data_IF_800901343657
#
_entry.id   IF_800901343657
#
_cell.length_a   1.000
_cell.length_b   1.000
_cell.length_c   1.000
_cell.angle_alpha   90.00
_cell.angle_beta   90.00
_cell.angle_gamma   90.00
#
_symmetry.space_group_name_H-M   'P 1'
#
loop_
_entity.id
_entity.type
_entity.pdbx_description
1 polymer ?
#
# COMPACT_ATOMS: atom_id res chain seq x y z
N UNK A 1 4.77 21.69 -19.59
CA UNK A 1 4.06 20.15 -19.34
C UNK A 1 3.93 19.82 -18.52
N UNK A 2 3.28 19.82 -17.86
CA UNK A 2 2.77 19.34 -16.38
C UNK A 2 3.69 17.45 -16.91
N UNK A 3 4.10 17.01 -15.40
CA UNK A 3 5.14 16.17 -15.49
C UNK A 3 3.99 15.23 -15.13
N UNK A 4 3.97 13.31 -16.01
CA UNK A 4 3.46 12.47 -15.90
C UNK A 4 2.51 12.24 -14.69
N UNK A 5 3.14 12.36 -13.81
CA UNK A 5 2.96 12.09 -12.27
C UNK A 5 2.11 12.85 -12.31
N UNK A 6 1.91 14.48 -11.98
CA UNK A 6 0.80 15.20 -11.96
C UNK A 6 -0.39 14.80 -12.54
N UNK A 7 -0.24 14.84 -14.01
CA UNK A 7 -1.49 14.35 -14.61
C UNK A 7 -1.91 13.16 -14.13
N UNK A 8 -1.53 11.87 -14.02
CA UNK A 8 -1.94 11.44 -12.99
C UNK A 8 -2.41 11.28 -11.77
N UNK A 9 -1.99 11.83 -10.92
CA UNK A 9 -2.80 12.63 -9.77
C UNK A 9 -3.87 13.40 -9.87
N UNK A 10 -3.79 14.06 -10.90
CA UNK A 10 -4.74 14.83 -11.30
C UNK A 10 -6.16 14.32 -11.67
N UNK A 11 -6.24 13.00 -12.78
CA UNK A 11 -7.06 11.87 -13.01
C UNK A 11 -7.21 11.14 -11.50
N UNK A 12 -6.87 10.74 -10.74
CA UNK A 12 -6.66 9.76 -9.46
C UNK A 12 -8.11 10.54 -8.76
N UNK A 13 -7.48 12.27 -8.38
CA UNK A 13 -8.58 12.83 -7.91
C UNK A 13 -10.15 13.00 -8.56
N UNK A 14 -9.64 13.44 -9.94
CA UNK A 14 -10.99 13.28 -10.57
C UNK A 14 -12.05 12.02 -10.48
N UNK A 15 -11.35 10.62 -10.49
CA UNK A 15 -12.00 9.50 -10.48
C UNK A 15 -12.61 9.13 -8.95
N UNK A 16 -11.63 10.21 -7.63
CA UNK A 16 -11.72 10.00 -6.40
C UNK A 16 -13.24 11.04 -6.05
N UNK A 17 -13.26 11.74 -6.84
CA UNK A 17 -14.47 12.86 -6.92
C UNK A 17 -15.63 12.10 -7.23
N UNK A 18 -15.38 11.03 -8.43
CA UNK A 18 -16.99 10.57 -9.08
C UNK A 18 -17.68 9.58 -8.26
N UNK A 19 -16.25 8.80 -7.39
CA UNK A 19 -16.47 7.79 -6.34
C UNK A 19 -17.23 8.44 -4.95
N UNK A 20 -16.98 9.47 -4.69
CA UNK A 20 -17.62 9.98 -3.25
C UNK A 20 -18.54 10.57 -3.68
N UNK A 21 -19.17 11.56 -5.12
CA UNK A 21 -20.33 11.83 -5.49
C UNK A 21 -21.55 10.99 -5.66
N UNK A 22 -20.94 9.32 -5.64
CA UNK A 22 -21.77 8.48 -5.52
C UNK A 22 -22.02 7.94 -4.54
N UNK A 23 -21.59 8.52 -3.23
CA UNK A 23 -22.15 7.73 -2.20
C UNK A 23 -23.75 8.63 -1.41
N UNK A 24 -24.50 7.61 -0.38
CA UNK A 24 -23.92 6.24 -0.08
C UNK A 24 -23.92 5.41 -1.34
N UNK A 25 -22.61 4.15 -1.13
CA UNK A 25 -22.47 3.37 -2.32
C UNK A 25 -23.32 2.20 -1.39
N UNK A 26 -23.44 1.27 -2.58
CA UNK A 26 -24.13 -0.10 -2.26
C UNK A 26 -23.77 -1.11 -1.01
N UNK A 27 -24.43 -1.25 -0.08
CA UNK A 27 -23.46 -2.16 1.05
C UNK A 27 -22.95 -3.35 0.80
N UNK A 28 -23.59 -4.17 -0.10
CA UNK A 28 -23.48 -5.60 -0.23
C UNK A 28 -21.74 -5.59 -1.78
N UNK A 29 -21.98 -4.63 -2.25
CA UNK A 29 -20.75 -3.97 -3.31
C UNK A 29 -19.44 -3.82 -2.69
N UNK A 30 -19.75 -2.62 -1.84
CA UNK A 30 -18.52 -2.13 -0.99
C UNK A 30 -18.18 -3.33 -0.57
N UNK A 31 -19.00 -4.40 0.58
CA UNK A 31 -18.25 -5.47 1.08
C UNK A 31 -17.69 -6.44 0.51
N UNK A 32 -18.17 -6.61 -1.08
CA UNK A 32 -17.35 -7.69 -2.03
C UNK A 32 -15.97 -7.07 -2.42
N UNK A 33 -16.29 -5.59 -2.81
CA UNK A 33 -15.05 -4.78 -2.76
C UNK A 33 -14.37 -5.08 -2.33
N UNK A 34 -14.18 -4.60 -0.92
CA UNK A 34 -13.10 -4.80 0.55
C UNK A 34 -12.79 -6.26 0.86
N UNK A 35 -13.37 -7.01 0.55
CA UNK A 35 -12.86 -8.17 0.74
C UNK A 35 -12.04 -8.94 -0.85
N UNK A 36 -12.66 -8.55 -1.99
CA UNK A 36 -11.19 -8.76 -2.95
C UNK A 36 -9.94 -7.72 -2.46
N UNK A 37 -10.19 -6.69 -2.57
CA UNK A 37 -8.76 -5.81 -1.91
C UNK A 37 -7.99 -6.38 -0.76
N UNK A 38 -8.53 -7.00 0.51
CA UNK A 38 -7.88 -7.26 1.03
C UNK A 38 -7.05 -8.77 0.76
N UNK A 39 -7.98 -9.34 -0.22
CA UNK A 39 -7.72 -11.08 -0.31
C UNK A 39 -5.79 -10.78 -1.56
N UNK A 40 -6.31 -9.97 -2.28
CA UNK A 40 -5.32 -9.30 -3.04
C UNK A 40 -4.19 -8.45 -2.62
N UNK A 41 -4.57 -7.62 -1.60
CA UNK A 41 -3.51 -6.83 -0.70
C UNK A 41 -2.48 -7.96 0.11
N UNK A 42 -3.35 -8.57 0.88
CA UNK A 42 -2.35 -9.98 1.74
C UNK A 42 -1.46 -10.32 0.57
N UNK A 43 -2.21 -11.10 -0.33
CA UNK A 43 -1.47 -11.91 -1.10
C UNK A 43 0.01 -11.46 -1.63
N UNK A 44 -0.60 -9.69 -2.33
CA UNK A 44 1.09 -9.31 -2.85
C UNK A 44 1.96 -8.73 -1.88
N UNK A 45 1.18 -8.51 -0.69
CA UNK A 45 2.36 -8.10 0.29
C UNK A 45 3.26 -8.89 0.59
N UNK A 46 2.58 -10.36 1.13
CA UNK A 46 3.56 -11.21 1.32
C UNK A 46 4.03 -11.76 0.20
N UNK A 47 3.67 -11.89 -0.95
CA UNK A 47 4.27 -12.61 -2.40
C UNK A 47 5.93 -11.92 -2.45
N UNK A 48 6.07 -10.49 -2.31
CA UNK A 48 7.05 -9.25 -2.32
C UNK A 48 8.29 -9.83 -1.54
N UNK A 49 7.88 -10.06 -0.29
CA UNK A 49 8.40 -10.70 0.89
C UNK A 49 8.99 -12.00 0.68
N UNK A 50 8.50 -12.95 -0.60
CA UNK A 50 9.03 -14.45 -1.01
C UNK A 50 8.24 -15.31 -0.26
N UNK A 51 7.04 -15.41 0.09
CA UNK A 51 5.91 -15.67 0.69
C UNK A 51 5.19 -16.80 -1.01
N UNK A 52 5.34 -18.08 -0.48
CA UNK A 52 4.88 -18.92 -2.16
C UNK A 52 3.50 -19.13 -2.41
N UNK A 53 2.70 -18.64 -1.57
CA UNK A 53 1.28 -18.69 -1.33
C UNK A 53 0.56 -18.19 -2.81
N UNK A 54 -0.20 -19.06 -3.56
CA UNK A 54 -0.94 -18.58 -4.72
C UNK A 54 -1.91 -17.71 -4.10
N UNK A 55 -2.67 -16.60 -5.37
CA UNK A 55 -3.76 -16.09 -4.76
C UNK A 55 -5.13 -16.78 -4.23
N UNK A 56 -4.99 -18.15 -4.80
CA UNK A 56 -6.02 -18.95 -4.30
C UNK A 56 -5.86 -20.07 -3.10
N UNK A 57 -4.04 -19.96 -2.47
CA UNK A 57 -4.32 -20.67 -1.49
C UNK A 57 -3.94 -20.02 -0.52
N UNK A 58 -4.15 -18.36 -0.62
CA UNK A 58 -3.77 -17.27 0.24
C UNK A 58 -5.62 -17.25 0.71
N UNK A 59 -6.66 -17.42 -0.22
CA UNK A 59 -7.79 -17.05 0.37
C UNK A 59 -8.62 -18.43 1.17
N UNK A 60 -7.77 -19.62 0.96
CA UNK A 60 -7.90 -20.60 1.50
C UNK A 60 -7.22 -20.85 2.89
N UNK A 61 -6.32 -20.19 3.28
CA UNK A 61 -5.69 -19.61 4.16
C UNK A 61 -6.25 -18.76 4.92
N UNK A 62 -6.92 -17.69 4.59
CA UNK A 62 -8.03 -16.59 5.16
C UNK A 62 -9.31 -17.08 5.55
N UNK A 63 -9.70 -18.34 4.74
CA UNK A 63 -10.87 -18.70 5.66
C UNK A 63 -10.57 -20.29 6.73
N UNK A 64 -8.77 -20.51 7.19
CA UNK A 64 -8.90 -20.96 8.15
C UNK A 64 -8.58 -22.49 7.68
N UNK A 65 -7.79 -22.65 6.47
CA UNK A 65 -7.67 -24.07 6.29
C UNK A 65 -6.39 -23.70 5.83
N UNK A 66 -5.52 -24.93 5.98
CA UNK A 66 -4.24 -25.40 6.14
C UNK A 66 -4.07 -26.01 4.45
N UNK A 67 -2.74 -25.48 4.13
CA UNK A 67 -2.72 -25.78 2.44
C UNK A 67 -1.23 -26.37 3.03
N UNK A 68 -1.43 -27.69 2.32
CA UNK A 68 -0.51 -28.84 2.03
C UNK A 68 0.99 -28.23 1.72
N UNK A 69 1.88 -28.92 1.65
CA UNK A 69 3.28 -28.07 1.09
C UNK A 69 3.77 -26.73 1.28
N UNK A 70 2.93 -25.92 2.47
CA UNK A 70 3.39 -25.09 2.36
C UNK A 70 3.83 -24.23 4.30
N UNK A 71 4.61 -23.80 4.66
CA UNK A 71 5.28 -23.87 5.81
C UNK A 71 4.23 -22.76 6.83
N UNK A 72 4.22 -22.70 8.27
CA UNK A 72 3.29 -22.54 9.21
C UNK A 72 3.27 -20.85 9.05
N UNK A 73 4.77 -20.72 8.96
CA UNK A 73 5.24 -19.21 8.72
C UNK A 73 4.50 -18.72 7.63
N UNK A 74 4.25 -19.08 6.39
CA UNK A 74 3.59 -18.57 5.59
C UNK A 74 1.99 -18.54 5.57
N UNK A 75 1.53 -19.27 6.11
CA UNK A 75 0.36 -19.41 7.11
C UNK A 75 0.35 -17.73 7.83
N UNK A 76 0.59 -18.01 8.86
CA UNK A 76 1.01 -16.59 9.73
C UNK A 76 1.09 -15.34 9.15
N UNK A 77 2.62 -15.34 8.21
CA UNK A 77 2.42 -13.90 7.28
C UNK A 77 0.97 -13.93 7.21
N UNK A 78 0.14 -14.55 5.76
CA UNK A 78 -1.17 -14.24 5.27
C UNK A 78 -2.01 -13.67 6.22
N UNK A 79 -2.38 -14.23 7.71
CA UNK A 79 -3.48 -14.53 8.78
C UNK A 79 -3.12 -12.66 9.26
N UNK A 80 -1.51 -12.73 9.77
CA UNK A 80 -1.11 -11.72 10.60
C UNK A 80 -1.03 -10.22 9.53
N UNK A 81 -0.80 -10.35 8.17
CA UNK A 81 -1.38 -9.22 7.61
C UNK A 81 -3.35 -8.78 7.28
N UNK A 82 -3.44 -9.74 7.10
CA UNK A 82 -4.77 -9.56 7.30
C UNK A 82 -5.50 -8.83 8.10
N UNK A 83 -4.67 -9.26 9.58
CA UNK A 83 -5.03 -9.02 10.74
C UNK A 83 -4.77 -7.07 11.23
N UNK A 84 -3.09 -7.15 10.41
CA UNK A 84 -2.96 -5.98 10.51
C UNK A 84 -3.70 -4.45 9.53
N UNK A 85 -4.36 -5.25 8.29
CA UNK A 85 -5.31 -4.69 7.52
C UNK A 85 -6.31 -3.95 8.18
N UNK A 86 -7.15 -5.31 9.09
CA UNK A 86 -8.02 -5.00 9.58
C UNK A 86 -7.62 -3.19 10.97
N UNK A 87 -6.71 -3.67 11.62
CA UNK A 87 -6.64 -3.09 12.82
C UNK A 87 -6.29 -1.47 11.99
N UNK A 88 -5.59 -1.69 10.46
CA UNK A 88 -5.12 0.02 10.35
C UNK A 88 -6.80 0.51 9.69
N UNK A 89 -7.68 -0.38 9.13
CA UNK A 89 -8.73 0.46 8.81
C UNK A 89 -9.58 0.68 10.28
N UNK A 90 -9.54 0.26 11.14
CA UNK A 90 -9.96 0.85 12.45
C UNK A 90 -9.53 1.99 12.86
N UNK A 91 -8.09 1.72 13.38
CA UNK A 91 -7.51 3.27 13.68
C UNK A 91 -7.84 4.16 12.38
N UNK A 92 -8.03 4.31 10.97
CA UNK A 92 -8.74 5.11 9.98
C UNK A 92 -9.75 5.40 10.31
N UNK A 93 -10.58 4.69 10.55
CA UNK A 93 -11.98 4.76 10.98
C UNK A 93 -12.76 5.89 12.15
N UNK A 94 -12.19 5.38 13.30
CA UNK A 94 -11.72 6.14 14.62
C UNK A 94 -11.06 7.48 14.80
N UNK A 95 -10.29 8.31 13.35
CA UNK A 95 -9.67 9.39 13.05
C UNK A 95 -8.66 9.23 13.99
N UNK A 96 -8.21 8.06 14.26
CA UNK A 96 -7.00 8.40 15.05
C UNK A 96 -5.56 8.81 14.47
N UNK A 97 -4.24 9.35 15.50
CA UNK A 97 -3.28 9.83 14.93
C UNK A 97 -2.49 8.76 14.17
N UNK A 98 -1.48 9.10 13.28
CA UNK A 98 -0.40 8.37 13.24
C UNK A 98 0.87 8.45 14.63
N UNK A 99 1.38 7.45 15.16
CA UNK A 99 2.27 8.15 16.35
C UNK A 99 3.29 6.28 16.37
N UNK A 100 4.55 6.43 17.16
CA UNK A 100 5.21 5.52 16.63
C UNK A 100 4.45 4.21 17.81
N UNK A 101 3.87 4.31 18.47
CA UNK A 101 2.54 2.89 19.21
C UNK A 101 1.97 2.68 18.25
N UNK A 102 1.46 3.23 17.29
CA UNK A 102 0.51 2.66 16.44
C UNK A 102 1.02 2.00 15.27
N UNK A 103 2.37 2.55 14.87
CA UNK A 103 3.91 1.54 14.02
C UNK A 103 4.13 0.09 14.35
N UNK A 104 4.41 0.30 15.91
CA UNK A 104 4.71 -1.18 16.79
C UNK A 104 3.67 -2.17 16.98
N UNK A 105 2.46 -1.57 17.02
CA UNK A 105 0.98 -2.31 16.89
C UNK A 105 1.29 -2.99 15.81
N UNK A 106 0.77 -2.27 14.69
CA UNK A 106 0.99 -2.66 13.08
C UNK A 106 2.05 -3.73 13.10
N UNK A 107 2.93 -3.53 13.30
CA UNK A 107 4.53 -4.66 13.37
C UNK A 107 4.18 -5.47 14.48
N UNK A 108 3.68 -5.38 15.45
CA UNK A 108 3.17 -6.70 16.74
C UNK A 108 2.44 -7.54 15.76
N UNK A 109 1.23 -6.84 15.20
CA UNK A 109 0.35 -7.88 14.53
C UNK A 109 1.09 -8.84 12.98
N UNK A 110 2.04 -7.92 12.35
CA UNK A 110 2.78 -8.57 11.39
C UNK A 110 3.64 -9.99 11.51
N UNK A 111 3.74 -9.66 12.96
CA UNK A 111 5.02 -10.99 13.00
C UNK A 111 4.12 -11.77 14.10
N UNK A 112 2.94 -11.69 14.69
CA UNK A 112 2.24 -12.32 15.74
C UNK A 112 2.71 -13.88 15.31
N UNK A 113 3.17 -14.66 16.21
CA UNK A 113 3.30 -16.29 16.18
C UNK A 113 4.70 -16.52 14.97
N UNK A 114 4.91 -15.53 14.56
CA UNK A 114 6.63 -15.25 13.94
C UNK A 114 7.54 -15.66 14.97
N UNK A 115 7.52 -14.27 15.37
CA UNK A 115 8.72 -13.84 16.32
C UNK A 115 8.34 -13.40 17.68
N UNK A 116 7.73 -13.60 18.55
CA UNK A 116 7.24 -12.92 19.76
C UNK A 116 8.32 -12.17 20.11
N UNK A 117 9.35 -12.20 20.11
CA UNK A 117 10.44 -11.89 21.01
C UNK A 117 10.68 -9.89 20.34
N UNK A 118 10.77 -10.27 18.72
CA UNK A 118 10.88 -8.97 18.19
C UNK A 118 9.86 -8.20 17.28
N UNK A 119 8.42 -9.37 17.82
CA UNK A 119 7.34 -8.29 17.61
C UNK A 119 6.49 -6.76 18.05
N UNK A 120 7.03 -5.30 17.38
CA UNK A 120 7.02 -4.54 18.19
C UNK A 120 7.97 -3.98 18.63
N UNK A 121 8.84 -4.09 18.52
CA UNK A 121 10.42 -4.43 18.92
C UNK A 121 11.00 -3.29 17.99
N UNK A 122 11.75 -2.38 17.93
CA UNK A 122 12.81 -2.31 17.61
C UNK A 122 14.02 -2.88 17.66
N UNK A 123 14.47 -3.07 16.75
CA UNK A 123 15.87 -3.69 16.28
C UNK A 123 17.27 -3.09 17.47
N UNK A 124 17.96 -3.88 18.01
CA UNK A 124 18.70 -4.06 19.65
C UNK A 124 20.29 -3.88 18.23
N UNK A 125 20.21 -4.22 17.28
CA UNK A 125 21.87 -4.00 16.65
C UNK A 125 21.65 -4.02 15.03
N UNK A 126 22.95 -3.47 14.52
CA UNK A 126 22.75 -2.82 13.40
C UNK A 126 22.45 -4.29 12.01
N UNK A 127 21.54 -3.41 10.98
CA UNK A 127 21.33 -4.63 10.16
C UNK A 127 21.36 -4.60 8.85
N UNK A 128 21.24 -4.92 7.73
CA UNK A 128 21.56 -4.45 6.26
C UNK A 128 20.30 -4.99 5.16
N UNK A 129 19.94 -4.44 4.54
CA UNK A 129 18.82 -4.96 3.76
C UNK A 129 19.84 -5.29 2.16
N UNK A 130 19.41 -6.52 2.24
CA UNK A 130 20.15 -7.26 1.01
C UNK A 130 19.75 -6.79 -0.61
N UNK A 131 20.23 -6.46 -1.26
CA UNK A 131 20.18 -5.71 -2.41
C UNK A 131 19.80 -4.12 -2.70
N UNK A 132 20.10 -3.66 -1.23
CA UNK A 132 19.86 -2.10 -1.51
C UNK A 132 20.86 -1.45 -1.59
N UNK A 133 21.39 -0.88 -1.68
CA UNK A 133 22.40 0.45 -1.99
C UNK A 133 22.59 1.54 -0.75
N UNK A 134 21.61 1.77 0.16
CA UNK A 134 22.18 2.11 1.24
C UNK A 134 21.70 1.72 2.67
N UNK A 135 22.54 1.99 3.75
CA UNK A 135 22.54 1.36 4.75
C UNK A 135 21.46 1.69 5.72
N UNK A 136 20.80 1.52 6.72
CA UNK A 136 20.21 1.15 7.41
C UNK A 136 20.60 2.49 8.69
N UNK A 137 20.19 3.38 9.48
CA UNK A 137 20.91 4.07 10.74
C UNK A 137 21.39 3.27 11.39
N UNK A 138 22.20 3.47 12.57
CA UNK A 138 22.50 3.08 13.62
C UNK A 138 21.54 2.69 14.80
N UNK A 139 21.14 1.76 15.49
CA UNK A 139 20.29 0.93 16.04
C UNK A 139 20.08 2.14 17.06
N UNK A 140 21.19 2.47 17.81
CA UNK A 140 21.21 3.56 18.86
C UNK A 140 20.55 5.30 18.15
N UNK A 141 20.19 5.33 17.31
CA UNK A 141 19.41 6.38 17.01
C UNK A 141 17.61 6.13 16.54
N UNK A 142 17.71 4.93 16.28
CA UNK A 142 16.52 4.54 16.21
C UNK A 142 15.04 5.58 16.78
N UNK A 143 15.17 5.61 17.95
CA UNK A 143 14.28 6.59 18.31
C UNK A 143 14.04 7.65 18.48
N UNK A 144 15.46 8.65 17.79
CA UNK A 144 15.15 9.96 17.38
C UNK A 144 15.01 10.04 15.75
N UNK A 145 15.24 8.79 15.13
CA UNK A 145 15.33 8.63 13.73
C UNK A 145 13.09 8.36 13.46
N UNK A 146 12.73 7.68 14.52
CA UNK A 146 11.55 7.50 14.80
C UNK A 146 10.53 8.48 15.30
N UNK A 147 10.97 9.37 15.69
CA UNK A 147 10.61 10.65 16.29
C UNK A 147 10.66 11.84 15.32
N UNK A 148 11.78 11.92 14.82
CA UNK A 148 11.44 12.62 13.52
C UNK A 148 10.53 12.37 12.34
N UNK A 149 10.43 10.80 12.43
CA UNK A 149 9.54 10.59 11.07
C UNK A 149 8.44 10.64 11.34
N UNK A 150 7.86 10.80 13.08
CA UNK A 150 6.43 11.39 13.37
C UNK A 150 6.33 13.04 13.12
N UNK A 151 6.85 13.43 13.41
CA UNK A 151 7.36 14.82 13.43
C UNK A 151 7.03 15.23 12.16
N UNK A 152 8.16 14.72 11.14
CA UNK A 152 7.67 15.21 9.42
C UNK A 152 6.46 14.90 8.89
N UNK A 153 5.93 13.39 9.15
CA UNK A 153 4.36 13.14 9.06
C UNK A 153 3.42 14.42 9.34
N UNK A 154 3.42 14.91 10.97
CA UNK A 154 2.47 15.83 11.48
C UNK A 154 3.20 17.50 10.38
N UNK A 155 3.49 17.92 9.86
CA UNK A 155 4.56 19.14 9.10
C UNK A 155 4.38 18.60 8.17
N UNK A 156 3.80 17.66 7.48
CA UNK A 156 3.92 17.21 5.56
C UNK A 156 1.86 17.06 5.16
N UNK A 157 0.89 17.64 5.66
CA UNK A 157 -0.03 17.90 5.59
C UNK A 157 -0.38 18.83 4.46
N UNK A 158 0.54 19.77 3.86
CA UNK A 158 0.08 20.22 2.31
C UNK A 158 0.70 19.63 1.30
N UNK A 159 0.98 18.43 1.45
CA UNK A 159 1.64 17.44 0.35
C UNK A 159 0.11 16.37 -0.22
N UNK A 160 0.42 16.56 -1.19
CA UNK A 160 -0.60 15.67 -2.20
C UNK A 160 -0.50 14.16 -0.87
N UNK A 161 -1.79 13.74 -1.03
CA UNK A 161 -2.16 12.21 -0.17
C UNK A 161 -1.31 11.53 -0.65
N UNK A 162 -1.09 10.88 -2.34
CA UNK A 162 -0.30 9.84 -2.67
C UNK A 162 1.14 10.29 -2.61
N UNK A 163 1.58 11.30 -2.70
CA UNK A 163 2.87 12.12 -2.28
C UNK A 163 3.30 11.48 -1.07
N UNK A 164 2.69 12.03 -0.31
CA UNK A 164 2.82 11.74 1.40
C UNK A 164 2.94 10.38 1.79
N UNK A 165 1.91 9.83 1.03
CA UNK A 165 2.44 8.14 1.51
C UNK A 165 3.44 7.81 0.68
N UNK A 166 3.64 7.62 -0.49
CA UNK A 166 4.70 7.31 -0.83
C UNK A 166 6.05 7.71 -0.16
N UNK A 167 6.52 8.87 0.35
CA UNK A 167 7.42 9.58 1.21
C UNK A 167 7.38 8.99 2.35
N UNK A 168 6.14 8.96 3.37
CA UNK A 168 6.22 8.38 4.72
C UNK A 168 6.35 6.89 4.28
N UNK A 169 6.28 5.83 3.34
CA UNK A 169 6.38 4.27 3.05
C UNK A 169 8.17 4.43 2.94
N UNK A 170 8.63 5.24 2.31
CA UNK A 170 9.97 5.43 1.88
C UNK A 170 11.15 5.59 3.07
N UNK A 171 10.42 6.85 3.89
CA UNK A 171 11.47 7.39 5.07
C UNK A 171 11.48 5.94 6.27
N UNK A 172 10.44 5.46 6.59
CA UNK A 172 9.76 4.42 7.36
C UNK A 172 10.88 3.22 6.87
N UNK A 173 10.83 2.52 5.82
CA UNK A 173 11.96 1.51 5.10
C UNK A 173 13.39 2.13 5.43
N UNK A 174 13.35 3.28 4.49
CA UNK A 174 14.72 3.72 5.15
C UNK A 174 15.45 3.67 6.72
N UNK A 175 14.97 4.06 7.77
CA UNK A 175 14.97 3.82 8.80
C UNK A 175 15.10 2.71 9.24
N UNK A 176 14.34 1.54 8.56
CA UNK A 176 14.61 0.07 8.70
C UNK A 176 14.05 -0.83 10.38
N UNK A 177 13.61 0.47 11.31
CA UNK A 177 13.19 0.46 12.73
C UNK A 177 13.76 -1.41 13.32
N UNK A 178 12.47 -2.33 12.41
CA UNK A 178 12.68 -3.31 12.57
C UNK A 178 13.66 -4.40 12.29
N UNK A 179 13.72 -5.76 12.90
CA UNK A 179 14.47 -6.97 12.29
C UNK A 179 14.03 -7.24 11.13
N UNK A 180 12.67 -7.65 11.34
CA UNK A 180 11.93 -8.23 9.87
C UNK A 180 10.32 -7.53 9.73
N UNK A 181 9.89 -7.57 8.98
CA UNK A 181 8.45 -6.79 8.98
C UNK A 181 8.48 -5.37 8.30
N UNK A 182 9.86 -5.11 8.11
CA UNK A 182 10.22 -3.25 7.59
C UNK A 182 9.01 -3.53 6.29
N UNK A 183 9.04 -4.19 5.56
CA UNK A 183 8.42 -3.97 4.00
C UNK A 183 7.34 -4.06 4.35
N UNK A 184 6.12 -4.97 4.59
CA UNK A 184 4.88 -5.00 4.86
C UNK A 184 4.32 -4.32 6.01
N UNK A 185 5.09 -3.70 7.10
CA UNK A 185 4.70 -2.47 7.74
C UNK A 185 4.67 -1.46 7.18
N UNK A 186 5.48 -0.90 6.18
CA UNK A 186 5.83 0.35 5.68
C UNK A 186 4.38 0.37 4.42
N UNK A 187 4.28 -0.83 3.72
CA UNK A 187 3.17 -0.59 2.89
C UNK A 187 1.83 -1.02 3.59
N UNK A 188 1.31 -1.24 4.78
CA UNK A 188 0.14 -0.77 5.81
C UNK A 188 0.44 0.51 5.89
N UNK A 189 1.58 1.34 6.40
CA UNK A 189 1.60 2.62 7.09
C UNK A 189 1.20 3.59 5.61
N UNK A 190 1.65 3.41 4.25
CA UNK A 190 1.24 3.92 2.99
C UNK A 190 -0.41 4.12 2.99
N UNK A 191 -0.90 2.74 2.80
CA UNK A 191 -2.05 2.58 2.74
C UNK A 191 -3.07 3.43 3.90
N UNK A 192 -2.75 3.32 5.56
CA UNK A 192 -3.08 4.23 6.20
C UNK A 192 -3.18 5.55 5.33
N UNK A 193 -2.14 6.25 5.23
CA UNK A 193 -2.18 7.69 4.48
C UNK A 193 -3.17 7.71 3.19
N UNK A 194 -3.47 6.93 2.54
CA UNK A 194 -4.20 6.61 1.42
C UNK A 194 -5.55 6.56 1.98
N UNK A 195 -6.06 5.51 2.63
CA UNK A 195 -7.16 5.18 3.37
C UNK A 195 -7.96 6.54 4.42
N UNK A 196 -6.93 7.24 4.99
CA UNK A 196 -6.84 8.47 6.05
C UNK A 196 -7.89 9.88 4.71
N UNK A 197 -6.97 9.95 3.95
CA UNK A 197 -7.40 10.87 2.75
C UNK A 197 -8.80 10.56 2.03
N UNK A 198 -9.24 9.09 2.21
CA UNK A 198 -10.66 8.74 1.49
C UNK A 198 -10.45 7.80 0.04
N UNK A 199 -8.74 7.71 -0.03
CA UNK A 199 -8.55 6.91 -1.37
C UNK A 199 -8.64 5.27 -0.95
N UNK A 200 -8.95 4.48 -1.79
CA UNK A 200 -8.77 3.12 -2.06
C UNK A 200 -7.21 2.90 -1.74
N UNK A 201 -6.87 1.24 -0.68
CA UNK A 201 -5.37 0.97 -0.75
C UNK A 201 -5.25 0.79 -2.09
N UNK A 202 -3.60 1.15 -2.17
CA UNK A 202 -3.31 0.81 -3.20
C UNK A 202 -2.10 -0.33 -3.19
N UNK A 203 -2.34 -1.18 -3.77
CA UNK A 203 -1.64 -2.85 -3.57
C UNK A 203 -0.75 -2.73 -4.72
N UNK A 204 0.63 -2.90 -4.39
CA UNK A 204 1.77 -2.78 -5.17
C UNK A 204 1.51 -4.63 -5.52
N UNK A 205 1.56 -4.92 -6.57
CA UNK A 205 1.48 -5.99 -7.22
C UNK A 205 3.02 -6.45 -7.25
N UNK A 206 3.15 -8.28 -7.14
CA UNK A 206 4.31 -8.92 -6.79
C UNK A 206 5.38 -9.08 -8.35
N UNK A 207 4.29 -8.96 -9.66
CA UNK A 207 4.83 -8.42 -10.76
C UNK A 207 6.03 -7.47 -10.69
N UNK A 208 5.42 -5.93 -10.01
CA UNK A 208 6.49 -4.62 -10.02
C UNK A 208 7.06 -4.53 -9.00
N UNK A 209 7.64 -5.47 -8.43
CA UNK A 209 8.23 -5.76 -7.50
C UNK A 209 10.19 -5.16 -7.35
N UNK A 210 10.66 -5.39 -8.71
CA UNK A 210 11.90 -4.96 -9.30
C UNK A 210 11.47 -3.76 -9.45
N UNK A 211 10.54 -2.85 -10.38
CA UNK A 211 10.45 -1.41 -10.35
C UNK A 211 10.30 -0.86 -8.64
N UNK A 212 9.34 -1.39 -7.68
CA UNK A 212 9.23 -0.97 -6.61
C UNK A 212 10.97 -1.43 -5.50
N UNK A 213 11.36 -1.87 -5.42
CA UNK A 213 12.92 -1.78 -5.24
C UNK A 213 13.67 -0.90 -5.79
N UNK A 214 13.84 -1.04 -7.13
CA UNK A 214 14.81 -0.04 -7.23
C UNK A 214 14.07 1.53 -6.86
N UNK A 215 12.80 1.77 -7.21
CA UNK A 215 11.94 2.94 -6.95
C UNK A 215 12.42 3.87 -5.56
N UNK A 216 12.22 2.53 -4.41
CA UNK A 216 12.60 2.36 -2.91
C UNK A 216 13.83 2.94 -2.89
N UNK A 217 15.22 2.17 -3.37
CA UNK A 217 16.68 2.62 -3.34
C UNK A 217 16.67 3.42 -3.72
N UNK A 218 16.39 3.91 -5.10
CA UNK A 218 16.47 5.54 -5.69
C UNK A 218 16.19 6.85 -4.62
N UNK A 219 14.93 6.40 -4.23
CA UNK A 219 14.96 7.58 -3.23
C UNK A 219 15.23 7.56 -1.63
N UNK A 220 15.48 6.57 -1.40
CA UNK A 220 16.72 6.49 -0.08
C UNK A 220 18.00 7.02 -0.54
N UNK A 221 18.42 6.73 -1.97
CA UNK A 221 19.93 7.33 -2.01
C UNK A 221 19.64 8.35 -1.98
N UNK A 222 18.96 9.38 -2.87
CA UNK A 222 18.61 10.75 -3.84
C UNK A 222 18.02 11.57 -3.05
N UNK A 223 16.89 11.14 -2.44
CA UNK A 223 15.85 11.88 -2.14
C UNK A 223 14.55 12.32 -2.79
N UNK A 224 14.87 11.34 -4.13
CA UNK A 224 13.99 11.63 -5.16
C UNK A 224 12.98 10.50 -5.52
N UNK A 225 11.72 11.12 -4.84
CA UNK A 225 10.29 10.24 -4.49
C UNK A 225 9.49 10.43 -6.02
N UNK A 226 9.55 10.80 -6.94
CA UNK A 226 9.21 10.85 -8.50
C UNK A 226 9.28 9.43 -8.97
N UNK A 227 9.46 8.37 -9.00
CA UNK A 227 8.98 6.83 -9.47
C UNK A 227 8.81 6.38 -8.32
N UNK A 228 9.03 6.49 -7.05
CA UNK A 228 7.97 5.35 -5.85
C UNK A 228 6.22 6.19 -5.88
N UNK A 229 6.37 7.24 -5.95
CA UNK A 229 5.22 8.34 -6.42
C UNK A 229 4.01 7.74 -7.26
N UNK A 230 5.06 7.80 -8.33
CA UNK A 230 4.34 7.38 -9.44
C UNK A 230 3.68 5.41 -9.77
N UNK A 231 4.45 4.89 -9.37
CA UNK A 231 4.29 3.80 -8.65
C UNK A 231 3.58 3.59 -7.47
N UNK A 232 3.21 4.03 -7.10
CA UNK A 232 1.93 4.31 -5.38
C UNK A 232 0.46 5.12 -6.32
N UNK A 233 1.00 5.94 -7.29
CA UNK A 233 -0.27 6.39 -7.75
C UNK A 233 -0.74 5.59 -8.83
N UNK A 234 -0.20 5.14 -9.70
CA UNK A 234 -0.46 3.89 -10.82
C UNK A 234 -0.95 2.73 -9.98
N UNK A 235 -0.89 2.38 -8.58
CA UNK A 235 -1.53 1.48 -7.71
C UNK A 235 -2.81 1.79 -7.15
N UNK A 236 -3.15 3.02 -6.90
CA UNK A 236 -4.29 3.35 -6.36
C UNK A 236 -5.59 3.85 -7.67
N UNK A 237 -4.93 3.81 -8.59
CA UNK A 237 -5.34 4.39 -10.12
C UNK A 237 -6.41 2.86 -10.16
N UNK A 238 -5.54 1.86 -10.40
CA UNK A 238 -6.16 0.44 -10.27
C UNK A 238 -6.84 0.00 -9.35
N UNK A 239 -7.07 0.28 -8.37
CA UNK A 239 -7.90 0.08 -7.24
C UNK A 239 -9.12 1.39 -7.33
N UNK A 240 -9.09 2.29 -7.82
CA UNK A 240 -10.21 3.56 -8.23
C UNK A 240 -11.12 2.84 -9.57
N UNK A 241 -10.20 2.18 -10.29
CA UNK A 241 -10.71 1.73 -11.26
C UNK A 241 -11.69 0.71 -11.18
N UNK A 242 -11.13 -0.26 -10.29
CA UNK A 242 -12.13 -1.55 -9.97
C UNK A 242 -13.17 -0.93 -8.87
N UNK A 243 -13.40 0.13 -8.42
CA UNK A 243 -14.50 0.40 -7.72
C UNK A 243 -15.57 1.17 -8.79
N UNK A 244 -14.64 2.14 -10.17
CA UNK A 244 -15.84 2.66 -10.60
C UNK A 244 -16.66 1.79 -11.71
N UNK A 245 -15.42 0.86 -12.00
CA UNK A 245 -16.49 -0.38 -13.03
C UNK A 245 -17.71 -0.96 -12.32
N UNK A 246 -17.05 -1.52 -10.63
CA UNK A 246 -18.04 -2.63 -10.56
C UNK A 246 -19.42 -1.56 -10.52
N UNK A 247 -19.11 -0.34 -9.31
CA UNK A 247 -20.12 0.63 -9.54
C UNK A 247 -20.93 0.77 -10.97
N UNK A 248 -20.50 0.82 -12.24
CA UNK A 248 -20.87 1.47 -13.38
C UNK A 248 -20.67 2.91 -13.78
N UNK A 249 -19.40 3.51 -12.63
CA UNK A 249 -19.26 5.01 -12.43
C UNK A 249 -18.45 5.26 -13.52
N UNK A 250 -17.46 4.23 -14.36
CA UNK A 250 -16.67 5.03 -15.31
C UNK A 250 -17.83 5.52 -16.25
N UNK A 251 -17.49 6.66 -17.12
CA UNK A 251 -17.72 7.52 -18.26
C UNK A 251 -17.70 6.37 -19.45
N UNK A 252 -18.90 6.15 -19.96
CA UNK A 252 -18.61 5.24 -21.54
C UNK A 252 -17.61 6.57 -22.04
N UNK A 253 -16.82 5.93 -22.65
CA UNK A 253 -15.83 6.16 -23.64
C UNK A 253 -16.40 6.28 -24.77
N UNK A 254 -17.28 7.37 -25.05
CA UNK A 254 -18.02 7.96 -26.44
C UNK A 254 -17.08 7.21 -27.53
N UNK A 255 -17.58 5.85 -28.36
CA UNK A 255 -16.80 5.25 -29.08
C UNK A 255 -16.71 6.44 -30.52
N UNK A 256 -15.70 6.87 -30.41
CA UNK A 256 -15.29 7.85 -31.71
C UNK A 256 -15.88 7.97 -32.96
N UNK A 257 -16.60 8.98 -33.21
CA UNK A 257 -17.89 8.71 -33.83
C UNK A 257 -16.82 8.65 -35.51
N UNK A 258 -16.66 7.60 -36.30
CA UNK A 258 -15.88 7.55 -37.30
C UNK A 258 -16.20 8.70 -38.59
N UNK A 259 -15.93 9.24 -39.37
CA UNK A 259 -16.01 10.57 -40.03
C UNK A 259 -17.67 9.79 -41.30
N UNK A 260 -18.42 10.59 -41.31
CA UNK A 260 -19.57 10.58 -42.02
C UNK A 260 -19.48 9.71 -43.17
N UNK A 261 -20.09 8.55 -43.59
CA UNK A 261 -19.36 8.05 -44.80
C UNK A 261 -19.89 8.83 -45.67
N UNK A 262 -19.52 9.16 -46.61
CA UNK A 262 -19.85 10.09 -47.92
C UNK A 262 -20.97 9.10 -48.98
N UNK A 263 -22.25 9.40 -49.13
CA UNK A 263 -22.78 8.69 -49.78
C UNK A 263 -22.61 8.87 -50.95
N UNK A 264 -21.97 8.49 -52.24
CA UNK A 264 -22.21 8.18 -53.33
C UNK A 264 -23.52 8.06 -53.98
N UNK A 265 -24.16 9.28 -54.18
CA UNK A 265 -25.34 8.92 -55.48
C UNK A 265 -25.00 8.39 -56.69
N UNK A 266 -25.33 7.59 -57.21
CA UNK A 266 -25.71 7.08 -58.38
C UNK A 266 -27.17 7.47 -59.15
#
# INVERSE_FOLDING_TARGET
MPNQTTALLNTIDADKATLDAARPLPQHTVASLREKLLLEWTYHSNAIEGNTLTLRETKVVLEGITVGGKSLREHFEATNHRDAIVYVEDIVSKAEALSEWQIRNIHSLVLKGIDVEEAGRYRRENVVIAGASTTPPDFMHLSVDMAALIDWYEKAGGMHPVERAAELHTRFVKIHPFVDGNGRTGRLLLNFELMKAGYPPAIIRKEDRLAYYDSLDKACVSGDYGDITRLVAESVQRSLDTYLDVLGLRRATTPDAGPPSSGFRM
#
